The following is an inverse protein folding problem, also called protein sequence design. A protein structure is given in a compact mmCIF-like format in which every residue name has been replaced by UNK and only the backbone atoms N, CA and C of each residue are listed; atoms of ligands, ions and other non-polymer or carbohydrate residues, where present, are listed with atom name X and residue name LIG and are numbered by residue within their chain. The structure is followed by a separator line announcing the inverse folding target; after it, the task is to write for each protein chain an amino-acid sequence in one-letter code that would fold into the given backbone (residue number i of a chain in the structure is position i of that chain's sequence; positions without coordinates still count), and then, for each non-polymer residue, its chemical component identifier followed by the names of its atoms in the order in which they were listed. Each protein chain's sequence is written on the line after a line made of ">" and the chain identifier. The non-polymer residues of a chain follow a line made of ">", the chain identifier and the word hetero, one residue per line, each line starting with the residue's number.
data_IF_783354280232
#
_entry.id   IF_783354280232
#
_cell.length_a   1.000
_cell.length_b   1.000
_cell.length_c   1.000
_cell.angle_alpha   90.00
_cell.angle_beta   90.00
_cell.angle_gamma   90.00
#
_symmetry.space_group_name_H-M   'P 1'
#
loop_
_entity.id
_entity.type
_entity.pdbx_description
1 polymer ?
#
# COMPACT_ATOMS: atom_id res chain seq x y z
N UNK A 1 -18.03 40.40 45.58
CA UNK A 1 -17.44 39.98 46.68
C UNK A 1 -17.58 38.60 45.74
N UNK A 2 -16.88 37.75 45.92
CA UNK A 2 -15.34 36.79 46.93
C UNK A 2 -16.09 36.17 47.58
N UNK A 3 -15.83 34.58 47.28
CA UNK A 3 -15.19 33.27 48.45
C UNK A 3 -15.41 32.32 47.39
N UNK A 4 -13.80 31.76 46.86
CA UNK A 4 -12.79 31.51 47.71
C UNK A 4 -12.76 29.83 47.72
N UNK A 5 -11.79 29.15 46.78
CA UNK A 5 -11.85 27.71 46.69
C UNK A 5 -11.58 27.02 47.99
N UNK A 6 -11.94 25.93 47.43
CA UNK A 6 -11.44 24.37 48.00
C UNK A 6 -10.54 23.60 47.56
N UNK A 7 -9.50 23.19 47.40
CA UNK A 7 -8.70 22.05 46.91
C UNK A 7 -9.05 21.01 47.74
N UNK A 8 -9.14 19.90 47.33
CA UNK A 8 -8.88 18.87 48.17
C UNK A 8 -7.96 17.19 47.77
N UNK A 9 -7.39 17.25 47.36
CA UNK A 9 -6.59 15.65 47.22
C UNK A 9 -6.94 14.69 48.18
N UNK A 10 -7.78 13.83 48.05
CA UNK A 10 -7.76 12.52 48.63
C UNK A 10 -6.59 11.39 48.32
N UNK A 11 -5.47 11.19 48.78
CA UNK A 11 -4.45 10.19 48.79
C UNK A 11 -4.25 8.86 49.81
N UNK A 12 -5.13 7.91 49.77
CA UNK A 12 -4.66 6.85 50.58
C UNK A 12 -4.99 5.40 49.77
N UNK A 13 -3.64 5.34 50.07
CA UNK A 13 -2.99 4.10 50.76
C UNK A 13 -3.05 2.93 51.19
N UNK A 14 -2.14 1.95 50.30
CA UNK A 14 -2.43 0.41 50.38
C UNK A 14 -2.03 0.02 51.64
N UNK A 15 -2.97 -1.43 51.85
CA UNK A 15 -2.34 -2.28 52.56
C UNK A 15 -3.42 -3.83 52.23
N UNK A 16 -2.04 -4.53 52.18
CA UNK A 16 -2.40 -5.93 52.53
C UNK A 16 -1.30 -6.84 51.18
N UNK A 17 -0.15 -7.49 51.54
CA UNK A 17 0.63 -7.98 52.69
C UNK A 17 -0.03 -9.51 52.29
N UNK A 18 0.61 -10.30 51.99
CA UNK A 18 1.72 -11.32 51.45
C UNK A 18 1.31 -12.53 50.53
N UNK A 19 2.52 -13.13 50.19
CA UNK A 19 3.93 -13.96 50.42
C UNK A 19 4.65 -13.77 49.81
N UNK A 20 6.08 -13.40 49.85
CA UNK A 20 7.47 -13.58 49.43
C UNK A 20 7.80 -14.97 49.43
N UNK A 21 9.05 -15.17 49.06
CA UNK A 21 9.87 -15.40 47.97
C UNK A 21 10.64 -16.61 47.88
N UNK A 22 10.88 -17.30 47.07
CA UNK A 22 12.21 -17.96 46.04
C UNK A 22 13.31 -17.64 45.45
N UNK A 23 14.40 -17.54 46.31
CA UNK A 23 15.93 -17.15 46.32
C UNK A 23 16.32 -17.88 45.15
N UNK A 24 17.44 -17.47 44.23
CA UNK A 24 18.37 -17.63 43.79
C UNK A 24 19.79 -18.79 44.46
N UNK A 25 20.31 -19.44 43.78
CA UNK A 25 21.67 -19.02 43.93
C UNK A 25 22.39 -19.02 42.55
N UNK A 26 22.91 -17.69 42.34
CA UNK A 26 24.18 -17.35 41.03
C UNK A 26 25.33 -18.26 41.05
N UNK A 27 25.91 -18.41 40.31
CA UNK A 27 27.19 -18.66 40.37
C UNK A 27 27.74 -18.18 39.00
N UNK A 28 28.71 -17.27 38.73
CA UNK A 28 29.60 -16.35 37.73
C UNK A 28 30.03 -17.54 37.54
N UNK A 29 30.34 -17.71 35.82
CA UNK A 29 31.67 -17.89 35.50
C UNK A 29 31.30 -17.38 33.90
N UNK A 30 32.47 -15.96 33.97
CA UNK A 30 32.90 -15.05 32.59
C UNK A 30 33.66 -16.21 32.06
N UNK A 31 33.66 -15.87 30.42
CA UNK A 31 34.48 -15.99 29.92
C UNK A 31 34.01 -15.74 28.53
N UNK A 32 34.64 -14.56 28.18
CA UNK A 32 34.70 -13.99 26.56
C UNK A 32 35.79 -14.44 25.51
N UNK A 33 34.90 -15.55 24.59
CA UNK A 33 35.37 -15.85 23.42
C UNK A 33 35.86 -14.60 22.66
N UNK A 34 37.57 -14.27 22.63
CA UNK A 34 37.76 -13.72 21.87
C UNK A 34 39.18 -14.52 20.67
N UNK A 35 38.53 -14.96 19.62
CA UNK A 35 39.18 -15.46 18.66
C UNK A 35 39.78 -14.63 17.30
N UNK A 36 40.65 -13.87 17.66
CA UNK A 36 42.27 -14.28 16.92
C UNK A 36 41.66 -14.23 15.33
N UNK A 37 42.45 -13.14 15.14
CA UNK A 37 42.55 -13.01 13.40
C UNK A 37 43.85 -13.48 13.11
N UNK A 38 43.65 -13.95 12.01
CA UNK A 38 44.45 -14.51 11.68
C UNK A 38 44.97 -13.79 10.17
N UNK A 39 46.30 -12.85 10.25
CA UNK A 39 46.53 -12.54 9.45
C UNK A 39 47.46 -13.14 8.49
N UNK A 40 47.18 -13.60 6.87
CA UNK A 40 47.75 -13.78 5.90
C UNK A 40 48.78 -13.11 5.11
N UNK A 41 49.72 -12.81 5.65
CA UNK A 41 50.51 -12.15 4.64
C UNK A 41 51.37 -12.80 3.47
N UNK A 42 50.64 -12.95 2.27
CA UNK A 42 52.02 -12.65 1.51
C UNK A 42 51.33 -12.53 -0.35
N UNK A 43 52.41 -12.33 -1.02
CA UNK A 43 52.87 -10.72 -1.66
C UNK A 43 52.48 -9.99 -2.52
N UNK A 44 52.96 -8.81 -3.10
CA UNK A 44 53.11 -8.07 -4.49
C UNK A 44 53.24 -8.94 -5.57
N UNK A 45 52.61 -8.73 -6.68
CA UNK A 45 53.53 -8.59 -8.22
C UNK A 45 52.44 -7.03 -8.70
N UNK A 46 53.28 -6.79 -9.30
CA UNK A 46 53.20 -5.13 -10.19
C UNK A 46 52.45 -5.93 -11.26
N UNK A 47 51.79 -5.37 -12.45
CA UNK A 47 52.54 -4.72 -13.68
C UNK A 47 52.31 -3.44 -13.96
N UNK A 48 52.86 -2.73 -14.62
CA UNK A 48 53.43 -1.50 -15.21
C UNK A 48 52.54 -1.71 -16.84
N UNK A 49 52.18 -0.38 -17.09
CA UNK A 49 51.99 -0.38 -18.28
C UNK A 49 51.49 -0.95 -19.95
N UNK A 50 50.62 -0.33 -20.29
CA UNK A 50 51.08 0.54 -22.10
C UNK A 50 49.37 1.35 -22.16
N UNK A 51 49.51 2.03 -22.23
CA UNK A 51 49.27 3.33 -23.45
C UNK A 51 49.04 2.68 -25.09
N UNK A 52 47.92 2.66 -25.61
CA UNK A 52 47.99 3.16 -27.04
C UNK A 52 46.51 3.05 -28.01
N UNK A 53 46.22 4.57 -28.29
CA UNK A 53 45.21 5.03 -29.74
C UNK A 53 43.74 4.88 -30.00
N UNK A 54 43.63 5.66 -30.38
CA UNK A 54 42.16 5.98 -30.24
C UNK A 54 41.78 5.60 -32.16
N UNK A 55 40.82 6.25 -32.91
CA UNK A 55 39.46 6.59 -33.30
C UNK A 55 38.83 6.06 -34.39
N UNK A 56 37.79 5.57 -34.68
CA UNK A 56 36.96 5.82 -35.65
C UNK A 56 36.63 4.54 -36.56
N UNK A 57 35.57 4.31 -37.10
CA UNK A 57 34.94 4.29 -38.06
C UNK A 57 33.69 3.82 -37.88
N UNK A 58 32.79 4.75 -39.02
CA UNK A 58 31.29 4.03 -39.22
C UNK A 58 31.53 3.76 -40.87
N UNK A 59 30.92 2.67 -41.26
CA UNK A 59 29.94 2.90 -42.26
C UNK A 59 28.43 2.16 -42.47
N UNK A 60 27.60 3.18 -42.47
CA UNK A 60 26.25 2.79 -43.70
C UNK A 60 26.53 1.32 -44.30
N UNK A 61 25.35 0.71 -44.21
CA UNK A 61 24.60 -0.11 -45.14
C UNK A 61 23.46 -0.45 -45.14
N UNK A 62 22.52 0.04 -46.12
CA UNK A 62 20.75 0.56 -46.20
C UNK A 62 20.69 -0.62 -46.67
N UNK A 63 19.30 -1.43 -46.74
CA UNK A 63 18.60 -2.57 -47.25
C UNK A 63 17.14 -1.55 -47.22
N UNK A 64 16.68 -2.10 -48.50
CA UNK A 64 15.38 -1.40 -49.19
C UNK A 64 13.98 -2.25 -48.63
N UNK A 65 13.28 -0.97 -48.44
CA UNK A 65 12.03 -1.22 -48.05
C UNK A 65 11.06 -1.98 -49.12
N UNK A 66 10.49 -2.70 -48.93
CA UNK A 66 9.16 -3.44 -50.21
C UNK A 66 8.38 -3.37 -49.42
N UNK A 67 7.17 -2.24 -49.85
CA UNK A 67 5.92 -1.93 -49.22
C UNK A 67 5.42 -2.66 -50.14
N UNK A 68 4.46 -3.46 -49.79
CA UNK A 68 2.97 -4.19 -49.64
C UNK A 68 1.75 -3.34 -49.65
N UNK A 69 1.07 -3.23 -50.27
CA UNK A 69 0.12 -2.36 -50.35
C UNK A 69 -0.94 -3.00 -49.40
N UNK A 70 -1.45 -2.90 -48.04
CA UNK A 70 -2.33 -3.66 -47.42
C UNK A 70 -3.72 -2.49 -47.62
N UNK A 71 -4.48 -3.56 -48.09
CA UNK A 71 -6.10 -3.27 -48.63
C UNK A 71 -7.03 -3.04 -47.25
N UNK A 72 -7.15 -1.37 -47.24
CA UNK A 72 -7.88 -0.86 -45.98
C UNK A 72 -9.52 -1.28 -46.12
N UNK A 73 -9.85 -2.69 -44.99
CA UNK A 73 -11.41 -2.37 -45.01
C UNK A 73 -11.94 -1.44 -44.23
N UNK A 74 -13.15 -0.66 -44.47
CA UNK A 74 -13.73 0.44 -43.72
C UNK A 74 -13.96 -0.49 -42.23
N UNK A 75 -13.88 0.44 -41.24
CA UNK A 75 -14.39 0.26 -40.02
C UNK A 75 -15.46 0.06 -39.76
N UNK A 76 -15.93 -1.02 -39.30
CA UNK A 76 -17.54 -1.11 -38.70
C UNK A 76 -18.20 0.16 -37.39
N UNK A 77 -19.21 0.21 -37.32
CA UNK A 77 -19.49 1.42 -36.62
C UNK A 77 -19.65 0.61 -35.08
N UNK A 78 -18.59 0.87 -34.42
CA UNK A 78 -18.45 0.11 -33.00
C UNK A 78 -19.78 1.10 -32.01
N UNK A 79 -21.34 0.05 -32.21
CA UNK A 79 -22.33 0.48 -31.28
C UNK A 79 -21.72 0.93 -29.58
N UNK A 80 -21.91 1.97 -29.11
CA UNK A 80 -21.19 2.26 -27.78
C UNK A 80 -22.38 1.52 -26.90
N UNK A 81 -22.09 0.68 -26.07
CA UNK A 81 -22.36 0.06 -24.86
C UNK A 81 -23.00 1.03 -24.08
N UNK A 82 -24.24 0.98 -23.49
CA UNK A 82 -24.81 1.85 -22.74
C UNK A 82 -24.08 2.32 -21.29
N UNK A 83 -23.67 3.36 -21.02
CA UNK A 83 -22.82 3.42 -19.95
C UNK A 83 -23.53 3.75 -18.91
N UNK A 84 -23.01 2.80 -17.86
CA UNK A 84 -23.77 2.94 -16.49
C UNK A 84 -23.82 4.28 -15.66
N UNK A 85 -24.78 4.81 -15.32
CA UNK A 85 -23.99 6.58 -14.31
C UNK A 85 -23.11 6.39 -13.32
N UNK A 86 -22.64 7.21 -13.87
CA UNK A 86 -21.16 7.34 -13.00
C UNK A 86 -22.01 8.25 -11.67
N UNK A 87 -21.57 8.25 -10.48
CA UNK A 87 -21.76 8.70 -9.51
C UNK A 87 -20.61 9.82 -9.70
N UNK A 88 -21.41 11.29 -8.96
CA UNK A 88 -20.41 12.14 -9.33
C UNK A 88 -19.46 11.97 -7.97
N UNK A 89 -18.25 12.82 -7.94
CA UNK A 89 -17.42 13.37 -7.35
C UNK A 89 -17.43 14.16 -6.16
N UNK A 90 -17.47 13.98 -4.99
CA UNK A 90 -17.51 15.32 -4.13
C UNK A 90 -16.10 15.95 -3.63
N UNK A 91 -15.08 14.93 -4.04
CA UNK A 91 -13.52 15.77 -3.80
C UNK A 91 -13.25 16.27 -4.90
N UNK A 92 -11.93 17.58 -5.22
CA UNK A 92 -11.90 18.33 -5.89
C UNK A 92 -10.58 18.48 -6.30
N UNK A 93 -9.52 18.17 -5.46
CA UNK A 93 -8.59 17.57 -4.80
C UNK A 93 -7.73 16.90 -3.95
N UNK A 94 -6.66 16.36 -4.09
CA UNK A 94 -5.51 15.07 -3.34
C UNK A 94 -5.46 15.79 -1.53
N UNK A 95 -5.78 17.44 -1.64
CA UNK A 95 -5.45 18.24 -0.61
C UNK A 95 -7.06 18.20 0.71
N UNK A 96 -8.24 17.91 -0.15
CA UNK A 96 -8.97 18.21 0.29
C UNK A 96 -9.89 16.53 1.22
N UNK A 97 -8.99 15.26 0.98
CA UNK A 97 -8.64 14.41 1.25
C UNK A 97 -8.16 14.62 2.88
N UNK A 98 -7.10 15.55 3.20
CA UNK A 98 -6.44 15.71 4.57
C UNK A 98 -6.25 14.28 4.90
N UNK A 99 -5.38 13.25 4.09
CA UNK A 99 -4.51 12.67 5.44
C UNK A 99 -3.85 12.83 6.16
N UNK A 100 -3.81 11.86 7.41
CA UNK A 100 -3.20 12.50 8.01
C UNK A 100 -2.54 11.11 9.27
N UNK A 101 -1.66 11.03 9.43
CA UNK A 101 -1.42 9.96 10.15
C UNK A 101 -1.28 9.94 12.04
N UNK A 102 -2.16 9.25 12.27
CA UNK A 102 -3.02 9.30 13.64
C UNK A 102 -1.75 8.93 14.49
N UNK A 103 -1.10 7.94 14.39
CA UNK A 103 -0.22 7.79 15.64
C UNK A 103 1.43 7.61 15.33
N UNK A 104 1.79 8.29 14.23
CA UNK A 104 3.18 9.23 13.63
C UNK A 104 4.16 7.59 13.34
N UNK A 105 3.65 6.53 13.20
CA UNK A 105 4.30 5.80 13.10
C UNK A 105 4.50 5.19 11.77
N UNK A 106 3.83 5.69 10.76
CA UNK A 106 3.23 6.03 9.49
C UNK A 106 2.36 4.37 8.80
N UNK A 107 1.48 3.84 10.22
CA UNK A 107 0.49 2.97 9.42
C UNK A 107 -0.94 2.77 9.81
N UNK A 108 -1.27 4.29 10.53
CA UNK A 108 -2.71 4.30 11.13
C UNK A 108 -3.11 5.27 10.71
N UNK A 109 -3.37 5.71 9.50
CA UNK A 109 -3.97 6.98 8.63
C UNK A 109 -5.81 7.24 9.14
N UNK A 110 -5.99 8.61 8.87
CA UNK A 110 -7.12 8.81 9.03
C UNK A 110 -7.58 10.27 7.90
N UNK A 111 -9.06 9.82 7.03
CA UNK A 111 -9.32 11.07 5.56
C UNK A 111 -10.34 11.17 5.90
N UNK A 112 -10.43 12.74 5.52
CA UNK A 112 -12.53 12.98 5.75
C UNK A 112 -12.95 12.80 4.42
N UNK A 113 -13.89 12.53 4.03
CA UNK A 113 -14.80 12.18 2.70
C UNK A 113 -16.39 12.88 3.09
N UNK A 114 -16.94 14.13 2.71
CA UNK A 114 -17.87 14.25 2.84
C UNK A 114 -18.54 14.69 4.46
N UNK A 115 -17.82 15.15 5.49
CA UNK A 115 -17.59 15.66 6.35
C UNK A 115 -17.87 14.03 7.58
N UNK A 116 -17.53 12.89 6.75
CA UNK A 116 -17.14 11.50 7.76
C UNK A 116 -15.60 11.64 8.22
N UNK A 117 -15.20 10.84 8.83
CA UNK A 117 -13.90 10.38 9.13
C UNK A 117 -14.00 8.87 8.19
N UNK A 118 -12.64 8.57 7.82
CA UNK A 118 -12.50 7.30 7.50
C UNK A 118 -11.28 7.04 7.49
N UNK A 119 -11.26 5.79 7.97
CA UNK A 119 -9.54 4.89 8.87
C UNK A 119 -9.14 4.32 7.27
N UNK A 120 -7.43 4.24 7.24
CA UNK A 120 -6.83 3.77 6.37
C UNK A 120 -5.51 2.99 7.11
N UNK A 121 -5.40 1.36 6.88
CA UNK A 121 -4.10 0.51 7.17
C UNK A 121 -3.24 0.46 6.20
N UNK A 122 -2.25 1.02 6.69
CA UNK A 122 -1.25 0.89 5.66
C UNK A 122 -0.18 -1.01 6.13
N UNK A 123 -0.08 -1.98 5.40
CA UNK A 123 1.41 -2.16 5.49
C UNK A 123 2.12 -2.20 4.05
N UNK A 124 3.60 -2.64 4.40
CA UNK A 124 4.16 -2.91 3.33
C UNK A 124 3.90 -3.42 1.63
N UNK A 125 2.95 -3.98 2.33
CA UNK A 125 2.51 -4.70 1.35
C UNK A 125 1.35 -4.34 0.31
N UNK A 126 -0.16 -3.42 1.30
CA UNK A 126 -0.97 -3.35 0.45
C UNK A 126 -1.65 -1.91 2.02
N UNK A 127 -2.44 -1.32 1.20
CA UNK A 127 -3.23 -0.29 1.89
C UNK A 127 -4.96 -0.95 2.29
N UNK A 128 -5.52 -0.82 3.41
CA UNK A 128 -6.65 -1.23 3.79
C UNK A 128 -7.27 -0.35 4.27
N UNK A 129 -8.88 0.04 3.60
CA UNK A 129 -9.72 1.26 4.01
C UNK A 129 -10.67 0.85 4.61
N UNK A 130 -10.84 1.13 6.10
CA UNK A 130 -12.31 1.00 6.28
C UNK A 130 -13.35 1.50 6.02
N UNK A 131 -14.52 0.62 5.68
CA UNK A 131 -15.88 1.02 5.64
C UNK A 131 -15.41 1.91 4.13
N UNK A 132 -15.00 1.33 3.62
CA UNK A 132 -14.58 2.04 1.69
C UNK A 132 -15.90 1.65 0.91
N UNK A 133 -16.50 0.59 1.15
CA UNK A 133 -17.61 0.84 0.53
C UNK A 133 -19.36 1.93 0.08
N UNK A 134 -18.71 2.78 1.30
CA UNK A 134 -19.38 3.79 1.62
C UNK A 134 -18.93 5.39 0.34
N UNK A 135 -17.69 5.28 -0.28
CA UNK A 135 -17.30 5.83 -1.00
C UNK A 135 -17.68 5.05 -2.71
N UNK A 136 -18.54 5.99 -4.00
CA UNK A 136 -18.70 4.89 -4.98
C UNK A 136 -18.38 5.50 -6.10
N UNK A 137 -17.96 7.25 -5.34
CA UNK A 137 -17.49 8.13 -7.00
C UNK A 137 -15.97 7.21 -7.25
N UNK A 138 -15.61 7.01 -8.85
CA UNK A 138 -14.37 6.14 -8.68
C UNK A 138 -13.63 7.74 -8.83
N UNK A 139 -13.98 8.83 -9.03
CA UNK A 139 -12.88 10.23 -9.46
C UNK A 139 -12.42 10.16 -8.03
N UNK A 140 -13.80 10.17 -6.93
CA UNK A 140 -13.16 10.45 -5.83
C UNK A 140 -11.86 9.60 -5.25
N UNK A 141 -12.33 7.88 -5.49
CA UNK A 141 -11.12 7.10 -4.92
C UNK A 141 -10.17 7.53 -6.01
N UNK A 142 -9.89 7.80 -6.92
CA UNK A 142 -8.79 8.52 -7.20
C UNK A 142 -7.70 9.47 -6.72
N UNK A 143 -8.43 10.16 -5.88
CA UNK A 143 -7.69 11.50 -5.79
C UNK A 143 -7.32 10.86 -4.00
N UNK A 144 -8.66 9.65 -3.03
CA UNK A 144 -7.71 9.27 -2.20
C UNK A 144 -6.74 8.23 -2.20
N UNK A 145 -6.82 7.13 -3.11
CA UNK A 145 -5.26 6.61 -3.88
C UNK A 145 -4.10 7.59 -4.24
N UNK A 146 -4.51 8.37 -4.62
CA UNK A 146 -3.33 9.73 -4.64
C UNK A 146 -2.82 10.00 -3.71
N UNK A 147 -3.31 10.18 -2.82
CA UNK A 147 -2.98 10.67 -1.73
C UNK A 147 -2.28 9.56 -0.49
N UNK A 148 -2.71 8.39 -0.83
CA UNK A 148 -2.30 7.28 0.08
C UNK A 148 -0.93 6.69 -0.65
N UNK A 149 -0.93 6.91 -2.36
CA UNK A 149 0.40 6.45 -2.77
C UNK A 149 1.34 7.36 -2.57
N UNK A 150 1.12 8.98 -2.41
CA UNK A 150 2.36 9.90 -2.30
C UNK A 150 2.63 9.80 -0.61
N UNK A 151 2.02 9.25 0.11
CA UNK A 151 2.76 8.91 1.51
C UNK A 151 3.39 7.11 1.35
N UNK A 152 2.47 6.40 0.87
CA UNK A 152 3.17 4.92 0.68
C UNK A 152 2.71 4.70 -0.72
N UNK A 153 3.84 4.28 -1.28
CA UNK A 153 3.30 3.80 -2.50
C UNK A 153 3.32 2.11 -2.45
N UNK A 154 2.47 1.78 -3.19
CA UNK A 154 2.36 0.11 -3.25
C UNK A 154 2.85 -0.73 -4.68
N UNK A 155 3.71 -1.95 -4.45
CA UNK A 155 4.47 -2.50 -5.76
C UNK A 155 3.13 -3.05 -6.51
N UNK A 156 3.40 -3.10 -7.99
CA UNK A 156 2.58 -4.05 -8.68
C UNK A 156 2.79 -5.52 -8.38
N UNK A 157 1.79 -6.19 -9.20
CA UNK A 157 1.66 -7.88 -9.00
C UNK A 157 3.13 -8.34 -9.47
N UNK A 158 3.65 -7.89 -10.24
CA UNK A 158 5.10 -8.43 -10.92
C UNK A 158 6.20 -7.47 -9.97
N UNK A 159 5.84 -7.14 -8.69
CA UNK A 159 7.06 -6.35 -8.05
C UNK A 159 7.86 -5.67 -9.21
N UNK A 160 7.90 -5.05 -10.26
CA UNK A 160 8.73 -4.24 -11.04
C UNK A 160 8.32 -2.88 -11.09
N UNK A 161 7.07 -2.40 -10.50
CA UNK A 161 6.79 -1.39 -10.09
C UNK A 161 6.08 -0.86 -9.28
N UNK A 162 5.73 0.33 -9.63
CA UNK A 162 4.36 0.76 -8.22
C UNK A 162 3.41 0.96 -8.75
N UNK A 163 1.90 0.86 -8.31
CA UNK A 163 0.69 0.85 -8.93
C UNK A 163 0.44 2.65 -8.92
N UNK A 164 -0.33 2.94 -10.20
CA UNK A 164 -1.10 4.06 -10.59
C UNK A 164 -2.43 4.18 -9.25
N UNK A 165 -2.41 5.54 -9.21
CA UNK A 165 -3.97 5.39 -8.34
C UNK A 165 -4.97 5.08 -9.23
N UNK A 166 -5.07 5.03 -10.29
CA UNK A 166 -6.12 4.90 -11.41
C UNK A 166 -6.20 3.15 -11.26
N UNK A 167 -5.18 2.22 -11.59
CA UNK A 167 -5.50 1.15 -11.19
C UNK A 167 -6.16 0.81 -9.92
N UNK A 168 -5.33 1.30 -8.54
CA UNK A 168 -5.79 1.09 -6.95
C UNK A 168 -7.44 1.69 -7.26
N UNK A 169 -7.66 2.66 -7.60
CA UNK A 169 -9.27 3.08 -7.34
C UNK A 169 -10.13 2.59 -8.37
N UNK A 170 -9.89 1.54 -9.77
CA UNK A 170 -10.29 1.16 -10.64
C UNK A 170 -10.61 -0.60 -9.26
N UNK A 171 -9.82 -0.89 -9.02
CA UNK A 171 -9.80 -2.34 -7.89
C UNK A 171 -11.07 -1.93 -6.69
N UNK A 172 -10.74 -1.15 -6.05
CA UNK A 172 -11.66 -0.48 -5.36
C UNK A 172 -12.82 -0.05 -5.70
N UNK A 173 -13.65 0.11 -6.63
CA UNK A 173 -15.23 -0.06 -7.79
C UNK A 173 -15.26 -1.06 -7.84
N UNK A 174 -14.00 -2.55 -8.30
CA UNK A 174 -14.66 -3.50 -8.62
C UNK A 174 -14.69 -3.99 -7.13
N UNK A 175 -14.17 -4.02 -6.02
CA UNK A 175 -14.74 -4.73 -5.21
C UNK A 175 -16.15 -4.05 -4.51
N UNK A 176 -16.06 -3.21 -4.17
CA UNK A 176 -17.52 -2.15 -4.06
C UNK A 176 -18.59 -2.94 -4.71
N UNK A 177 -18.37 -2.78 -6.23
CA UNK A 177 -19.41 -3.70 -6.84
C UNK A 177 -19.43 -5.24 -6.56
N UNK A 178 -18.54 -5.81 -5.63
CA UNK A 178 -18.76 -7.32 -5.74
C UNK A 178 -19.73 -7.09 -4.03
N UNK A 179 -18.76 -6.33 -3.82
CA UNK A 179 -19.56 -6.10 -1.96
C UNK A 179 -21.54 -6.02 -2.04
N UNK A 180 -21.61 -5.38 -3.59
CA UNK A 180 -23.15 -5.19 -3.52
C UNK A 180 -24.02 -5.83 -4.25
N UNK A 181 -23.31 -7.14 -4.47
CA UNK A 181 -23.82 -8.14 -5.03
C UNK A 181 -24.18 -9.37 -4.04
N UNK A 182 -23.29 -8.92 -2.69
CA UNK A 182 -23.65 -9.76 -1.82
C UNK A 182 -24.92 -9.80 -1.28
N UNK A 183 -25.69 -10.43 -0.66
CA UNK A 183 -26.93 -10.38 -0.38
C UNK A 183 -27.24 -9.48 0.90
N UNK A 184 -27.87 -8.94 1.59
CA UNK A 184 -27.81 -8.38 3.20
C UNK A 184 -28.00 -8.93 4.17
N UNK A 185 -27.93 -10.20 3.85
CA UNK A 185 -28.16 -11.53 4.88
C UNK A 185 -26.52 -12.62 4.49
N UNK A 186 -26.08 -12.06 3.57
CA UNK A 186 -24.66 -12.66 3.07
C UNK A 186 -23.66 -12.77 4.76
N UNK A 187 -23.41 -14.01 5.18
CA UNK A 187 -22.50 -14.05 6.04
C UNK A 187 -20.73 -13.24 5.77
N UNK A 188 -20.70 -13.52 4.61
CA UNK A 188 -19.49 -12.36 3.68
C UNK A 188 -19.76 -11.03 3.55
N UNK A 189 -21.08 -10.25 4.18
CA UNK A 189 -21.17 -8.72 4.10
C UNK A 189 -19.85 -8.11 4.45
N UNK A 190 -19.92 -8.47 6.03
CA UNK A 190 -18.58 -7.69 6.93
C UNK A 190 -17.87 -7.80 6.60
N UNK A 191 -17.03 -9.07 5.91
CA UNK A 191 -15.70 -8.90 5.45
C UNK A 191 -15.57 -8.71 4.01
N UNK A 192 -16.76 -8.07 3.58
CA UNK A 192 -16.42 -7.43 2.11
C UNK A 192 -16.60 -6.12 2.31
N UNK A 193 -16.58 -5.20 3.43
CA UNK A 193 -17.10 -4.32 3.09
C UNK A 193 -16.04 -2.85 3.06
N UNK A 194 -14.79 -3.91 3.55
CA UNK A 194 -13.15 -3.14 3.72
C UNK A 194 -12.79 -3.34 2.22
N UNK A 195 -11.84 -2.38 1.25
CA UNK A 195 -11.42 -2.77 0.24
C UNK A 195 -9.84 -2.95 1.01
N UNK A 196 -9.00 -4.08 0.43
CA UNK A 196 -7.59 -4.20 1.07
C UNK A 196 -7.57 -4.19 -0.63
N UNK A 197 -6.31 -2.83 -0.91
CA UNK A 197 -5.99 -2.49 -2.29
C UNK A 197 -4.35 -3.34 -2.33
N UNK A 198 -4.58 -4.90 -2.46
CA UNK A 198 -3.36 -6.34 -2.96
C UNK A 198 -2.71 -6.04 -3.95
N UNK A 199 -1.39 -6.10 -4.41
CA UNK A 199 -1.02 -6.57 -5.16
C UNK A 199 -1.67 -7.83 -6.13
N UNK A 200 -1.94 -8.65 -5.65
CA UNK A 200 -2.66 -10.03 -5.78
C UNK A 200 -3.52 -9.65 -6.51
N UNK A 201 -4.03 -8.34 -6.34
CA UNK A 201 -5.75 -8.55 -6.87
C UNK A 201 -5.37 -7.54 -7.94
N UNK A 202 -4.59 -6.98 -8.30
CA UNK A 202 -4.19 -5.70 -9.43
C UNK A 202 -5.24 -6.83 -10.70
N UNK A 203 -5.67 -6.18 -11.62
CA UNK A 203 -6.36 -6.60 -13.03
C UNK A 203 -7.47 -7.54 -13.02
N UNK A 204 -7.52 -8.08 -11.39
CA UNK A 204 -8.86 -8.90 -11.29
C UNK A 204 -10.01 -8.35 -11.89
N UNK A 205 -11.03 -8.98 -12.24
CA UNK A 205 -12.76 -8.94 -12.80
C UNK A 205 -13.25 -8.58 -11.46
N UNK A 206 -14.18 -7.60 -11.72
CA UNK A 206 -15.31 -8.37 -10.60
C UNK A 206 -15.98 -9.57 -10.21
N UNK A 207 -15.85 -10.71 -11.25
CA UNK A 207 -16.31 -12.11 -10.71
C UNK A 207 -14.96 -12.14 -10.57
N UNK A 208 -14.12 -12.37 -10.57
CA UNK A 208 -12.76 -12.97 -9.47
C UNK A 208 -12.95 -12.56 -8.21
N UNK A 209 -13.04 -11.09 -7.72
CA UNK A 209 -12.98 -10.74 -6.74
C UNK A 209 -14.37 -11.05 -5.75
N UNK A 210 -15.66 -11.27 -6.59
CA UNK A 210 -16.52 -11.56 -6.48
C UNK A 210 -16.56 -13.36 -5.87
N UNK A 211 -15.99 -14.28 -6.72
CA UNK A 211 -15.63 -15.71 -6.36
C UNK A 211 -14.65 -15.66 -5.07
N UNK A 212 -13.94 -14.55 -5.22
CA UNK A 212 -12.74 -14.64 -3.79
C UNK A 212 -13.69 -14.32 -2.71
N UNK A 213 -14.63 -13.37 -2.23
CA UNK A 213 -15.20 -13.40 -1.24
C UNK A 213 -16.09 -14.06 -0.70
N UNK A 214 -16.90 -15.44 -1.63
CA UNK A 214 -17.55 -16.01 -1.74
C UNK A 214 -16.59 -18.02 -1.18
N UNK A 215 -15.32 -17.55 -1.69
CA UNK A 215 -14.78 -18.96 -1.60
C UNK A 215 -13.85 -19.05 -0.56
N UNK A 216 -13.48 -18.18 -0.17
CA UNK A 216 -12.04 -17.73 1.01
C UNK A 216 -12.63 -18.41 2.14
N UNK A 217 -11.97 -19.92 2.66
CA UNK A 217 -11.97 -20.95 3.98
C UNK A 217 -10.15 -20.99 3.91
#
# INVERSE_FOLDING_TARGET
>A
MKRICIVAAVLLLCTGCGTAPKSIPAAVTTEPSTEAATFVSRPTEDPEKALTDAPTEAPTEAVPEETEPEETEPPEPTTEAPTAPYTAGLLHSVEEVALTDTDGEGTNYEFNYNGAMFEAVYTPDNWKIINSYRIEAQSDMVLICTALSNEHPIHSADMQGWRTPEDMAFEWEQHNLAFAMLGNDSPWKDSARDVDINPADQGKSLYELYQDRIQTQ
#
